data_IF_976201813790
#
_entry.id   IF_976201813790
#
_cell.length_a   1.000
_cell.length_b   1.000
_cell.length_c   1.000
_cell.angle_alpha   90.00
_cell.angle_beta   90.00
_cell.angle_gamma   90.00
#
_symmetry.space_group_name_H-M   'P 1'
#
loop_
_entity.id
_entity.type
_entity.pdbx_description
1 polymer ?
#
# COMPACT_ATOMS: atom_id res chain seq x y z
N UNK A 1 -0.06 -9.31 -31.73
CA UNK A 1 0.23 -8.14 -31.13
C UNK A 1 -0.43 -8.54 -29.90
N UNK A 2 1.03 -8.41 -28.85
CA UNK A 2 -0.05 -8.13 -27.09
C UNK A 2 -0.27 -7.06 -26.89
N UNK A 3 -1.19 -6.38 -26.91
CA UNK A 3 -1.40 -5.30 -26.55
C UNK A 3 -0.93 -4.70 -24.73
N UNK A 4 0.31 -4.22 -24.77
CA UNK A 4 0.68 -3.54 -23.62
C UNK A 4 -0.19 -3.01 -23.14
N UNK A 5 -0.87 -2.99 -22.22
CA UNK A 5 -1.44 -2.10 -20.94
C UNK A 5 -0.62 -0.77 -21.07
N UNK A 6 -1.34 0.80 -21.95
CA UNK A 6 -0.37 1.43 -21.14
C UNK A 6 -0.20 2.25 -20.06
N UNK A 7 1.25 2.33 -19.48
CA UNK A 7 0.26 2.82 -17.90
C UNK A 7 -0.13 4.19 -17.55
N UNK A 8 -1.74 4.41 -17.55
CA UNK A 8 -2.07 5.80 -17.77
C UNK A 8 -0.98 6.33 -16.46
N UNK A 9 -0.05 7.11 -16.77
CA UNK A 9 0.55 8.12 -15.30
C UNK A 9 -0.48 9.37 -15.03
N UNK A 10 -1.07 9.29 -13.80
CA UNK A 10 -1.79 10.19 -13.66
C UNK A 10 -2.28 10.26 -12.30
N UNK A 11 -2.31 11.20 -11.36
CA UNK A 11 -2.48 11.25 -9.86
C UNK A 11 -3.65 11.19 -9.84
N UNK A 12 -4.26 10.07 -8.99
CA UNK A 12 -5.62 9.94 -8.33
C UNK A 12 -5.85 10.29 -7.18
N UNK A 13 -6.66 11.30 -6.76
CA UNK A 13 -7.04 11.84 -5.87
C UNK A 13 -8.33 10.47 -4.70
N UNK A 14 -7.94 9.95 -3.89
CA UNK A 14 -8.89 8.92 -3.40
C UNK A 14 -8.98 9.60 -1.35
N UNK A 15 -10.10 9.54 -1.28
CA UNK A 15 -10.93 9.77 0.24
C UNK A 15 -10.74 8.09 0.81
N UNK A 16 -9.85 8.07 1.64
CA UNK A 16 -10.33 6.98 2.98
C UNK A 16 -11.42 7.31 3.95
N UNK A 17 -11.93 6.60 4.22
CA UNK A 17 -12.36 7.08 5.70
C UNK A 17 -11.92 5.86 6.68
N UNK A 18 -10.50 6.67 7.70
CA UNK A 18 -10.16 5.63 8.46
C UNK A 18 -10.36 5.39 9.79
N UNK A 19 -9.63 4.36 10.71
CA UNK A 19 -10.17 4.33 12.25
C UNK A 19 -9.30 5.13 12.90
N UNK A 20 -9.63 5.94 13.83
CA UNK A 20 -9.15 7.49 14.61
C UNK A 20 -8.33 7.15 15.15
N UNK A 21 -7.71 5.95 15.18
CA UNK A 21 -6.45 5.03 15.59
C UNK A 21 -5.57 5.30 15.04
N UNK A 22 -5.86 4.72 13.67
CA UNK A 22 -4.64 5.33 12.34
C UNK A 22 -4.41 6.02 12.02
N UNK A 23 -5.14 7.02 11.89
CA UNK A 23 -4.99 8.90 11.93
C UNK A 23 -4.06 9.30 12.89
N UNK A 24 -4.01 8.86 14.06
CA UNK A 24 -3.20 9.17 15.35
C UNK A 24 -1.63 8.58 15.36
N UNK A 25 -1.81 7.59 14.16
CA UNK A 25 -0.28 6.39 14.20
C UNK A 25 0.07 7.42 12.78
N UNK A 26 -0.26 7.74 11.85
CA UNK A 26 -0.22 8.69 10.66
C UNK A 26 0.68 9.64 11.25
N UNK A 27 0.22 10.84 12.02
CA UNK A 27 0.07 11.54 12.62
C UNK A 27 1.34 11.86 13.15
N UNK A 28 1.82 10.36 14.16
CA UNK A 28 2.81 10.26 14.66
C UNK A 28 4.34 10.11 13.87
N UNK A 29 3.69 9.47 13.20
CA UNK A 29 5.07 9.25 12.25
C UNK A 29 5.35 10.43 11.33
N UNK A 30 4.52 11.01 10.99
CA UNK A 30 5.06 12.25 10.71
C UNK A 30 5.79 13.39 11.16
N UNK A 31 4.90 14.07 12.82
CA UNK A 31 5.66 14.35 14.11
C UNK A 31 6.86 13.96 14.05
N UNK A 32 7.10 12.69 13.69
CA UNK A 32 8.58 12.09 13.90
C UNK A 32 9.16 12.47 13.23
N UNK A 33 9.12 13.28 11.88
CA UNK A 33 10.05 13.60 10.81
C UNK A 33 10.38 12.22 9.93
N UNK A 34 9.39 10.93 10.00
CA UNK A 34 10.27 9.81 9.47
C UNK A 34 9.12 10.23 7.82
N UNK A 35 8.33 11.16 7.94
CA UNK A 35 7.94 11.23 6.35
C UNK A 35 7.52 12.35 6.82
N UNK A 36 7.29 13.10 5.18
CA UNK A 36 6.72 14.53 4.87
C UNK A 36 5.41 14.75 5.10
N UNK A 37 4.79 13.78 4.95
CA UNK A 37 3.25 13.88 4.50
C UNK A 37 2.15 12.20 5.31
N UNK A 38 1.12 12.60 5.52
CA UNK A 38 0.60 11.34 6.01
C UNK A 38 0.42 10.33 4.42
N UNK A 39 0.38 10.87 3.08
CA UNK A 39 0.18 10.19 2.13
C UNK A 39 1.62 9.67 1.49
N UNK A 40 2.38 10.15 2.08
CA UNK A 40 3.87 9.30 2.15
C UNK A 40 3.95 8.17 2.94
N UNK A 41 3.41 8.06 4.06
CA UNK A 41 3.42 6.97 5.07
C UNK A 41 2.57 6.02 3.95
N UNK A 42 1.13 6.42 3.84
CA UNK A 42 0.31 5.28 3.08
C UNK A 42 0.60 4.87 2.00
N UNK A 43 1.14 5.61 1.25
CA UNK A 43 2.01 4.62 -0.16
C UNK A 43 3.40 4.04 0.18
N UNK A 44 3.98 4.07 1.34
CA UNK A 44 4.98 3.23 1.34
C UNK A 44 4.07 1.95 2.28
N UNK A 45 3.31 1.81 3.07
CA UNK A 45 2.94 0.89 3.57
C UNK A 45 2.44 0.49 2.57
N UNK A 46 1.54 0.44 1.19
CA UNK A 46 0.82 0.07 0.17
C UNK A 46 2.30 -0.63 -0.43
N UNK A 47 2.96 0.15 -0.58
CA UNK A 47 4.50 -0.22 -1.31
C UNK A 47 5.25 -2.02 -0.45
N UNK A 48 4.79 -1.73 0.55
CA UNK A 48 4.94 -3.21 1.56
C UNK A 48 3.95 -4.32 1.65
N UNK A 49 2.79 -3.57 1.65
CA UNK A 49 1.46 -4.70 1.64
C UNK A 49 1.30 -5.48 0.52
N UNK A 50 1.38 -4.60 -0.98
CA UNK A 50 1.07 -5.49 -1.69
C UNK A 50 2.48 -7.04 -2.32
N UNK A 51 3.45 -6.65 -1.91
CA UNK A 51 4.15 -7.74 -2.15
C UNK A 51 4.20 -8.71 -1.14
N UNK A 52 3.25 -8.18 0.06
CA UNK A 52 3.50 -9.49 1.23
C UNK A 52 2.16 -10.20 0.76
N UNK A 53 1.10 -9.79 0.29
CA UNK A 53 0.03 -10.10 -0.03
C UNK A 53 0.17 -11.17 -1.05
N UNK A 54 0.80 -10.69 -1.90
CA UNK A 54 1.14 -11.82 -3.45
C UNK A 54 2.17 -13.10 -2.62
N UNK A 55 3.10 -12.67 -2.10
CA UNK A 55 4.23 -13.68 -0.98
C UNK A 55 3.12 -14.72 -0.17
N UNK A 56 2.21 -14.06 0.22
CA UNK A 56 1.20 -14.76 1.67
C UNK A 56 -0.12 -15.65 0.29
N UNK A 57 -0.25 -15.36 -0.70
CA UNK A 57 -1.11 -16.22 -1.84
C UNK A 57 -0.48 -17.01 -1.98
N UNK A 58 0.74 -17.10 -2.69
CA UNK A 58 1.83 -17.76 -3.17
C UNK A 58 2.15 -19.43 -2.01
N UNK A 59 2.30 -18.59 -0.82
CA UNK A 59 2.52 -19.26 0.25
C UNK A 59 1.28 -20.46 1.03
N UNK A 60 0.36 -19.50 0.74
CA UNK A 60 -0.82 -20.67 1.01
C UNK A 60 -1.18 -21.48 -0.18
N UNK A 61 -1.11 -21.33 -1.58
CA UNK A 61 -0.93 -22.06 -2.58
C UNK A 61 -0.29 -23.16 -2.76
N UNK A 62 0.32 -23.15 -2.17
CA UNK A 62 1.81 -23.95 -2.51
C UNK A 62 1.95 -24.96 -1.07
N UNK A 63 1.03 -24.64 -0.03
CA UNK A 63 0.48 -25.17 0.81
C UNK A 63 -0.32 -26.16 0.49
N UNK A 64 -1.40 -25.83 -0.56
CA UNK A 64 -2.73 -26.57 -0.26
C UNK A 64 -2.52 -27.37 -1.79
N UNK A 65 -1.52 -27.72 -2.82
CA UNK A 65 -1.32 -28.21 -3.47
C UNK A 65 0.01 -29.22 -3.02
N UNK A 66 0.30 -29.42 -2.23
CA UNK A 66 0.94 -30.34 -1.41
C UNK A 66 0.61 -31.31 -0.35
#
# INVERSE_FOLDING_TARGET
MKDIPKERKGTVLVNFKLHGNVVKVLDRLVESGLYKTRVDVVLSALRVYKPFQEMWKKETVDATES
#
